data_IF_533475659458
#
_entry.id   IF_533475659458
#
_cell.length_a   1.000
_cell.length_b   1.000
_cell.length_c   1.000
_cell.angle_alpha   90.00
_cell.angle_beta   90.00
_cell.angle_gamma   90.00
#
_symmetry.space_group_name_H-M   'P 1'
#
loop_
_entity.id
_entity.type
_entity.pdbx_description
1 polymer ?
#
# COMPACT_ATOMS: atom_id res chain seq x y z
N UNK A 1 -15.03 -6.40 6.70
CA UNK A 1 -13.46 -6.97 6.99
C UNK A 1 -13.79 -8.45 7.67
N UNK A 2 -14.47 -8.58 8.96
CA UNK A 2 -14.16 -9.87 10.41
C UNK A 2 -14.84 -10.62 9.41
N UNK A 3 -15.52 -10.98 8.34
CA UNK A 3 -15.87 -12.19 7.95
C UNK A 3 -15.06 -13.00 7.31
N UNK A 4 -14.13 -12.42 6.45
CA UNK A 4 -13.16 -12.56 5.69
C UNK A 4 -11.37 -12.11 5.21
N UNK A 5 -11.68 -11.70 7.09
CA UNK A 5 -10.25 -10.80 7.21
C UNK A 5 -9.03 -11.95 6.52
N UNK A 6 -8.55 -12.82 6.97
CA UNK A 6 -7.37 -14.27 6.71
C UNK A 6 -7.71 -13.65 5.08
N UNK A 7 -8.39 -13.94 4.01
CA UNK A 7 -8.72 -13.41 2.92
C UNK A 7 -8.06 -12.08 2.00
N UNK A 8 -7.98 -11.15 3.27
CA UNK A 8 -7.99 -9.63 2.50
C UNK A 8 -5.96 -9.46 3.53
N UNK A 9 -5.79 -10.62 3.93
CA UNK A 9 -4.43 -10.74 4.23
C UNK A 9 -3.64 -11.28 3.67
N UNK A 10 -3.93 -12.43 3.22
CA UNK A 10 -3.54 -13.22 2.16
C UNK A 10 -3.20 -12.42 1.04
N UNK A 11 -3.95 -11.51 0.40
CA UNK A 11 -4.03 -10.80 -1.28
C UNK A 11 -2.97 -9.66 -0.79
N UNK A 12 -3.12 -8.81 0.41
CA UNK A 12 -2.01 -7.96 0.73
C UNK A 12 -0.82 -8.36 0.95
N UNK A 13 -0.68 -9.76 1.40
CA UNK A 13 0.95 -10.08 1.66
C UNK A 13 1.24 -10.63 0.23
N UNK A 14 0.24 -10.56 -1.19
CA UNK A 14 0.66 -10.94 -2.39
C UNK A 14 1.31 -9.43 -2.78
N UNK A 15 0.40 -8.15 -2.62
CA UNK A 15 0.74 -7.36 -3.13
C UNK A 15 2.48 -6.63 -2.77
N UNK A 16 2.14 -6.77 -1.51
CA UNK A 16 3.70 -6.51 -0.56
C UNK A 16 4.89 -6.94 -1.43
N UNK A 17 4.75 -8.18 -1.65
CA UNK A 17 5.89 -9.22 -2.29
C UNK A 17 5.90 -8.61 -3.60
N UNK A 18 4.61 -8.69 -4.60
CA UNK A 18 4.62 -7.75 -5.83
C UNK A 18 5.32 -6.32 -5.97
N UNK A 19 5.12 -5.18 -4.42
CA UNK A 19 5.52 -4.68 -4.57
C UNK A 19 7.29 -4.08 -4.89
N UNK A 20 8.07 -5.58 -3.94
CA UNK A 20 9.09 -5.94 -3.96
C UNK A 20 9.46 -5.65 -5.53
N UNK A 21 9.12 -6.94 -6.10
CA UNK A 21 9.21 -7.55 -7.92
C UNK A 21 9.14 -6.31 -8.54
N UNK A 22 8.18 -5.32 -8.55
CA UNK A 22 7.75 -3.58 -8.93
C UNK A 22 9.01 -3.05 -9.52
N UNK A 23 9.45 -2.95 -7.50
CA UNK A 23 11.06 -2.05 -7.81
C UNK A 23 12.14 -2.57 -7.79
N UNK A 24 12.17 -4.02 -8.40
CA UNK A 24 13.72 -5.17 -8.27
C UNK A 24 13.84 -5.41 -9.47
N UNK A 25 12.79 -5.94 -10.31
CA UNK A 25 12.78 -6.83 -11.33
C UNK A 25 11.70 -6.56 -12.12
N UNK A 26 12.24 -5.33 -13.08
CA UNK A 26 11.17 -4.69 -14.17
C UNK A 26 10.89 -5.51 -15.15
N UNK A 27 11.55 -6.70 -15.45
CA UNK A 27 11.32 -7.36 -16.65
C UNK A 27 10.46 -8.51 -16.08
N UNK A 28 10.36 -8.92 -15.18
CA UNK A 28 9.20 -9.93 -14.78
C UNK A 28 8.00 -9.36 -14.16
N UNK A 29 7.87 -8.17 -13.95
CA UNK A 29 6.83 -7.42 -13.21
C UNK A 29 6.16 -6.98 -14.75
N UNK A 30 6.91 -6.27 -15.62
CA UNK A 30 6.22 -6.46 -17.36
C UNK A 30 5.67 -7.51 -17.87
N UNK A 31 6.36 -8.60 -18.23
CA UNK A 31 5.61 -9.84 -18.16
C UNK A 31 4.59 -10.20 -17.69
N UNK A 32 4.81 -10.12 -16.11
CA UNK A 32 3.41 -10.50 -15.71
C UNK A 32 2.12 -9.64 -15.55
N UNK A 33 2.30 -8.40 -16.04
CA UNK A 33 1.34 -7.42 -16.63
C UNK A 33 0.78 -7.59 -17.83
N UNK A 34 1.88 -8.02 -19.13
CA UNK A 34 1.33 -8.36 -20.43
C UNK A 34 0.29 -9.38 -20.63
N UNK A 35 0.84 -10.34 -19.88
CA UNK A 35 0.82 -11.73 -19.68
C UNK A 35 -0.86 -12.11 -18.97
N UNK A 36 -1.28 -11.04 -18.03
CA UNK A 36 -2.75 -11.15 -17.46
C UNK A 36 -3.36 -9.92 -17.96
N UNK A 37 -3.17 -8.49 -18.60
CA UNK A 37 -4.01 -7.63 -19.29
C UNK A 37 -3.99 -8.17 -20.67
N UNK A 38 -2.95 -8.88 -21.39
CA UNK A 38 -3.18 -9.21 -23.02
C UNK A 38 -2.84 -7.39 -23.35
N UNK A 39 -2.27 -6.49 -22.70
CA UNK A 39 -1.93 -5.14 -23.23
C UNK A 39 -0.33 -5.74 -23.71
N UNK A 40 0.00 -4.88 -24.84
CA UNK A 40 1.40 -4.73 -25.59
C UNK A 40 2.46 -4.44 -24.37
N UNK A 41 3.78 -4.71 -24.63
CA UNK A 41 5.23 -4.71 -23.54
C UNK A 41 5.89 -3.48 -24.00
N UNK A 42 5.65 -2.84 -24.73
CA UNK A 42 5.61 -1.24 -24.53
C UNK A 42 5.08 -0.60 -24.21
N UNK A 43 3.70 -0.64 -24.21
CA UNK A 43 2.52 0.22 -23.33
C UNK A 43 2.78 0.03 -22.14
N UNK A 44 2.75 -1.32 -21.31
CA UNK A 44 2.85 -1.65 -20.14
C UNK A 44 4.65 -0.81 -19.35
N UNK A 45 5.42 -1.21 -20.38
CA UNK A 45 6.63 -0.56 -19.68
C UNK A 45 6.82 0.64 -19.64
N UNK A 46 6.17 1.86 -20.89
CA UNK A 46 5.77 3.24 -20.68
C UNK A 46 5.12 3.38 -19.27
N UNK A 47 3.86 2.65 -19.20
CA UNK A 47 2.85 3.10 -18.40
C UNK A 47 3.16 2.83 -17.02
N UNK A 48 3.91 1.57 -16.49
CA UNK A 48 4.47 1.65 -15.26
C UNK A 48 6.22 2.22 -14.81
N UNK A 49 7.00 2.39 -16.10
CA UNK A 49 8.49 2.90 -15.84
C UNK A 49 8.62 4.14 -16.09
N UNK A 50 7.93 4.67 -17.45
CA UNK A 50 8.37 6.27 -18.05
C UNK A 50 7.79 6.81 -16.97
N UNK A 51 9.05 7.58 -16.71
CA UNK A 51 8.84 8.96 -15.48
C UNK A 51 7.68 9.49 -16.13
N UNK A 52 8.22 9.92 -17.23
CA UNK A 52 7.31 11.47 -17.88
C UNK A 52 5.66 10.86 -18.21
N UNK A 53 5.62 10.15 -18.70
CA UNK A 53 4.19 9.09 -18.84
C UNK A 53 3.83 8.81 -17.80
N UNK A 54 4.35 8.30 -16.78
CA UNK A 54 3.56 7.81 -15.34
C UNK A 54 3.38 8.99 -14.87
N UNK A 55 3.80 9.97 -15.01
CA UNK A 55 3.83 11.19 -13.70
C UNK A 55 4.57 11.16 -12.33
N UNK A 56 5.81 10.16 -12.43
CA UNK A 56 5.87 9.46 -11.08
C UNK A 56 4.99 8.52 -10.35
N UNK A 57 4.39 8.18 -10.89
CA UNK A 57 3.06 7.10 -10.05
C UNK A 57 3.78 6.58 -9.41
N UNK A 58 3.73 6.42 -8.05
CA UNK A 58 3.78 4.76 -7.37
C UNK A 58 2.83 4.15 -6.92
N UNK A 59 2.62 2.93 -7.15
CA UNK A 59 2.35 1.64 -6.71
C UNK A 59 2.20 0.91 -5.56
N UNK A 60 2.57 1.64 -4.12
CA UNK A 60 2.55 1.16 -3.27
C UNK A 60 1.47 0.72 -2.34
N UNK A 61 1.50 -0.68 -1.60
CA UNK A 61 0.44 -0.85 -1.36
C UNK A 61 0.17 -0.22 0.06
N UNK A 62 0.79 0.51 0.52
CA UNK A 62 1.05 1.17 1.95
C UNK A 62 -0.43 1.87 1.97
N UNK A 63 -1.48 1.76 2.76
CA UNK A 63 -2.67 2.48 2.68
C UNK A 63 -2.75 4.28 2.68
N UNK A 64 -1.14 4.54 3.67
CA UNK A 64 -1.38 6.06 3.67
C UNK A 64 -2.03 6.83 4.59
N UNK A 65 -2.59 6.56 5.69
CA UNK A 65 -3.95 6.97 6.46
C UNK A 65 -3.63 8.23 5.95
N UNK A 66 -2.26 8.82 6.70
CA UNK A 66 -1.52 10.60 7.05
C UNK A 66 -2.31 11.58 5.15
N UNK A 67 -2.08 10.47 4.57
CA UNK A 67 -1.75 11.58 2.79
C UNK A 67 -3.59 11.01 2.98
N UNK A 68 -4.21 10.15 3.11
CA UNK A 68 -5.95 9.98 2.54
C UNK A 68 -6.38 11.06 3.57
N UNK A 69 -6.08 11.18 4.83
CA UNK A 69 -6.71 12.01 5.39
C UNK A 69 -6.50 13.51 5.22
N UNK A 70 -5.03 13.71 4.93
CA UNK A 70 -5.07 15.45 4.34
C UNK A 70 -6.57 15.49 2.84
N UNK A 71 -6.48 14.52 1.81
CA UNK A 71 -7.39 15.06 0.75
C UNK A 71 -8.83 15.23 2.11
N UNK A 72 -9.28 13.78 2.35
CA UNK A 72 -10.95 13.45 3.22
C UNK A 72 -10.90 15.25 3.36
N UNK A 73 -10.03 15.82 4.18
CA UNK A 73 -9.94 17.60 5.48
C UNK A 73 -10.44 18.22 4.11
N UNK A 74 -9.54 18.33 3.01
CA UNK A 74 -9.50 19.04 2.12
C UNK A 74 -11.31 19.31 1.05
N UNK A 75 -11.80 17.96 1.07
CA UNK A 75 -12.69 17.38 0.80
C UNK A 75 -14.17 18.03 1.50
N UNK A 76 -14.14 17.89 2.74
CA UNK A 76 -14.64 17.97 3.78
C UNK A 76 -14.86 20.15 3.78
N UNK A 77 -13.73 20.25 4.04
CA UNK A 77 -13.41 21.85 4.02
C UNK A 77 -13.65 22.82 2.71
N UNK A 78 -14.07 21.82 1.49
CA UNK A 78 -14.87 22.52 0.60
C UNK A 78 -15.94 22.09 -0.08
N UNK A 79 -16.76 21.37 1.36
CA UNK A 79 -18.10 20.48 1.08
C UNK A 79 -18.37 19.82 0.06
N UNK A 80 -17.25 19.36 -0.62
CA UNK A 80 -17.81 18.10 -2.06
C UNK A 80 -18.10 17.37 -1.85
N UNK A 81 -17.54 16.95 -0.59
CA UNK A 81 -18.70 15.68 0.26
C UNK A 81 -19.19 16.18 1.86
N UNK A 82 -20.16 15.71 2.15
CA UNK A 82 -20.84 16.00 3.11
C UNK A 82 -20.86 14.49 4.44
N UNK A 83 -20.13 15.16 4.92
CA UNK A 83 -19.69 13.97 6.31
C UNK A 83 -19.56 14.19 7.62
N UNK A 84 -20.04 13.73 8.60
CA UNK A 84 -19.38 14.01 10.24
C UNK A 84 -18.70 12.63 10.34
N UNK A 85 -18.08 11.53 9.74
CA UNK A 85 -17.86 10.63 10.06
C UNK A 85 -16.18 10.54 10.28
N UNK A 86 -15.28 10.43 11.19
CA UNK A 86 -14.22 10.40 11.37
C UNK A 86 -13.42 9.71 9.80
N UNK A 87 -12.30 9.51 9.40
CA UNK A 87 -11.80 8.74 8.47
C UNK A 87 -11.44 7.41 8.93
N UNK A 88 -11.24 7.01 10.36
CA UNK A 88 -10.72 5.99 10.77
C UNK A 88 -11.91 4.85 11.42
N UNK A 89 -13.10 5.41 10.64
CA UNK A 89 -14.57 4.86 10.95
C UNK A 89 -14.60 4.04 9.58
N UNK A 90 -14.34 4.03 8.89
CA UNK A 90 -14.41 3.50 7.25
C UNK A 90 -12.79 3.21 6.66
N UNK A 91 -12.24 3.21 7.00
CA UNK A 91 -10.65 3.94 6.87
C UNK A 91 -9.83 2.70 7.90
N UNK A 92 -9.20 1.47 7.33
CA UNK A 92 -8.64 0.13 7.94
C UNK A 92 -7.15 0.03 7.22
N UNK A 93 -6.15 0.33 8.72
CA UNK A 93 -4.49 0.22 8.64
C UNK A 93 -4.06 -1.57 8.83
N UNK A 94 -5.27 -2.14 9.26
CA UNK A 94 -5.04 -2.90 10.10
C UNK A 94 -4.76 -4.61 9.51
N UNK A 95 -5.19 -4.72 8.43
CA UNK A 95 -5.20 -5.56 7.54
C UNK A 95 -3.85 -5.43 7.03
N UNK A 96 -3.09 -4.55 6.40
CA UNK A 96 -2.48 -4.09 5.95
C UNK A 96 -1.04 -4.24 7.12
N UNK A 97 -1.26 -3.62 8.16
CA UNK A 97 -0.22 -4.08 8.68
C UNK A 97 -0.21 -5.70 9.36
N UNK A 98 -1.37 -6.43 9.98
CA UNK A 98 -1.04 -7.79 9.75
C UNK A 98 -0.26 -8.51 8.80
N UNK A 99 -0.44 -8.15 7.56
CA UNK A 99 0.04 -9.22 6.23
C UNK A 99 1.48 -8.60 6.23
N UNK A 100 1.99 -7.13 6.31
CA UNK A 100 3.70 -6.83 6.24
C UNK A 100 3.88 -7.16 7.14
N UNK A 101 3.87 -7.66 8.75
CA UNK A 101 3.81 -8.44 9.75
C UNK A 101 4.43 -9.74 9.60
N UNK A 102 3.17 -10.47 8.59
CA UNK A 102 3.26 -11.64 7.87
C UNK A 102 4.10 -11.58 6.83
N UNK A 103 5.02 -11.27 6.07
CA UNK A 103 5.77 -10.92 5.82
C UNK A 103 7.10 -10.87 5.86
N UNK A 104 7.10 -9.70 6.94
CA UNK A 104 8.44 -9.60 7.48
C UNK A 104 8.81 -11.16 8.43
N UNK A 105 8.06 -11.56 8.93
CA UNK A 105 8.02 -12.94 10.04
C UNK A 105 8.87 -13.69 8.51
N UNK A 106 8.01 -13.90 7.33
CA UNK A 106 8.84 -15.16 6.41
C UNK A 106 9.76 -14.72 5.67
N UNK A 107 10.29 -13.40 5.53
CA UNK A 107 11.44 -13.32 5.16
C UNK A 107 12.52 -12.00 5.98
N UNK A 108 12.53 -13.05 7.06
CA UNK A 108 13.26 -11.64 7.95
C UNK A 108 14.65 -11.33 7.83
N UNK A 109 15.32 -11.46 7.40
CA UNK A 109 16.54 -10.95 6.76
C UNK A 109 16.57 -9.79 5.67
N UNK A 110 15.50 -9.68 5.18
CA UNK A 110 15.34 -8.90 3.88
C UNK A 110 14.63 -7.55 4.47
N UNK A 111 16.04 -6.62 4.14
CA UNK A 111 15.50 -5.64 5.03
C UNK A 111 14.42 -4.77 3.99
N UNK A 112 14.19 -5.07 2.67
CA UNK A 112 13.09 -4.59 1.96
C UNK A 112 11.67 -4.27 2.56
N UNK A 113 11.31 -5.27 3.02
CA UNK A 113 9.71 -5.87 4.07
C UNK A 113 10.25 -4.79 5.50
N UNK A 114 11.59 -4.95 5.91
CA UNK A 114 11.92 -3.78 6.94
C UNK A 114 11.36 -2.71 6.90
N UNK A 115 12.22 -2.14 5.43
CA UNK A 115 12.02 -0.67 5.23
C UNK A 115 10.85 -0.52 5.13
N UNK A 116 9.52 -1.25 4.23
CA UNK A 116 7.90 -0.92 4.42
C UNK A 116 7.19 -0.71 5.56
N UNK A 117 8.48 -1.38 6.69
CA UNK A 117 7.65 -0.94 8.20
C UNK A 117 7.65 0.45 8.97
N UNK A 118 8.96 0.73 8.44
CA UNK A 118 9.03 2.04 8.42
C UNK A 118 8.53 3.17 7.65
N UNK A 119 8.66 2.50 6.76
CA UNK A 119 7.37 3.34 5.84
C UNK A 119 5.83 3.75 6.90
N UNK A 120 5.03 2.22 6.63
CA UNK A 120 4.31 2.29 7.19
C UNK A 120 4.02 2.82 8.41
N UNK A 121 4.98 3.02 9.75
CA UNK A 121 4.84 3.85 10.99
C UNK A 121 5.22 5.26 10.12
N UNK A 122 5.94 5.99 9.54
CA UNK A 122 5.76 6.97 9.10
C UNK A 122 4.56 7.96 8.44
N UNK A 123 3.97 7.23 8.20
CA UNK A 123 3.04 7.65 6.79
C UNK A 123 1.49 7.49 7.36
N UNK A 124 1.18 6.64 8.54
CA UNK A 124 0.33 6.01 8.98
C UNK A 124 0.19 6.45 10.37
N UNK A 125 1.04 6.97 11.29
CA UNK A 125 0.93 7.86 12.47
C UNK A 125 0.17 8.68 13.22
N UNK A 126 -1.36 9.35 12.67
CA UNK A 126 -2.10 9.79 12.68
C UNK A 126 -3.20 8.65 12.97
N UNK A 127 -3.19 7.63 12.29
CA UNK A 127 -4.48 6.51 12.46
C UNK A 127 -4.61 6.52 14.04
N UNK A 128 -6.05 6.52 14.58
CA UNK A 128 -6.34 6.49 15.93
C UNK A 128 -5.61 5.39 17.14
N UNK A 129 -4.76 5.23 18.18
CA UNK A 129 -4.45 4.62 18.90
C UNK A 129 -2.84 3.82 17.97
N UNK A 130 -2.38 4.62 17.10
CA UNK A 130 -1.90 3.77 16.49
C UNK A 130 0.10 3.78 17.08
N UNK A 131 0.60 4.66 17.85
CA UNK A 131 1.13 4.59 19.23
C UNK A 131 1.34 2.88 19.94
N UNK A 132 0.10 3.09 19.93
CA UNK A 132 -0.26 1.26 21.35
C UNK A 132 -0.25 0.49 20.54
N UNK A 133 -0.34 0.83 19.01
CA UNK A 133 -0.93 -1.18 18.22
C UNK A 133 0.37 -1.30 17.10
N UNK A 134 0.97 -0.15 17.02
CA UNK A 134 1.95 -0.55 15.40
C UNK A 134 3.54 0.47 16.32
N UNK A 135 3.63 1.09 17.09
CA UNK A 135 4.87 1.47 17.00
C UNK A 135 6.20 0.63 17.49
N UNK A 136 5.79 -0.91 17.65
CA UNK A 136 6.65 -1.64 18.26
C UNK A 136 7.93 -1.89 16.99
N UNK A 137 9.19 -1.63 17.03
CA UNK A 137 10.05 -2.23 16.17
C UNK A 137 10.11 -3.73 16.27
N UNK A 138 10.21 -4.22 14.80
CA UNK A 138 9.64 -5.66 14.27
C UNK A 138 11.29 -6.18 14.34
#
# INVERSE_FOLDING_TARGET
LQKNRDAYVALLKGEIRAYKDYLTDEKGAVAAVVKSSGQDEDYVKRYIYDKETSQNTSYNPDPNYNGVLGVYSVLLGWNYVKSQRPLNEFFDISVYADALKAVIKQFPDDTFYRNMWVYFIANNNLYPDFSQKYQTTL
#
